data_IF_179688761868
#
_entry.id   IF_179688761868
#
_cell.length_a   1.000
_cell.length_b   1.000
_cell.length_c   1.000
_cell.angle_alpha   90.00
_cell.angle_beta   90.00
_cell.angle_gamma   90.00
#
_symmetry.space_group_name_H-M   'P 1'
#
loop_
_entity.id
_entity.type
_entity.pdbx_description
1 polymer ?
#
# COMPACT_ATOMS: atom_id res chain seq x y z
N UNK A 1 -26.11 -8.45 -29.07
CA UNK A 1 -26.03 -7.49 -28.06
C UNK A 1 -25.40 -8.54 -26.71
N UNK A 2 -24.40 -8.78 -27.08
CA UNK A 2 -23.74 -9.57 -25.57
C UNK A 2 -22.98 -8.41 -24.98
N UNK A 3 -23.52 -8.71 -23.70
CA UNK A 3 -22.80 -7.62 -22.89
C UNK A 3 -22.74 -8.38 -22.12
N UNK A 4 -21.13 -8.49 -21.96
CA UNK A 4 -20.73 -9.93 -21.35
C UNK A 4 -20.48 -9.16 -19.72
N UNK A 5 -21.15 -9.55 -18.99
CA UNK A 5 -20.98 -9.36 -17.53
C UNK A 5 -19.43 -9.99 -17.10
N UNK A 6 -19.00 -8.38 -16.94
CA UNK A 6 -16.95 -9.01 -17.08
C UNK A 6 -17.69 -9.36 -15.30
N UNK A 7 -17.32 -10.36 -15.14
CA UNK A 7 -16.93 -11.08 -13.52
C UNK A 7 -15.86 -10.08 -12.93
N UNK A 8 -17.39 -9.43 -11.73
CA UNK A 8 -16.58 -8.29 -11.14
C UNK A 8 -16.51 -9.51 -9.54
N UNK A 9 -15.81 -10.42 -10.13
CA UNK A 9 -14.75 -10.76 -9.05
C UNK A 9 -14.24 -10.10 -7.83
N UNK A 10 -14.03 -9.78 -6.72
CA UNK A 10 -13.16 -8.88 -5.77
C UNK A 10 -11.83 -9.11 -6.20
N UNK A 11 -10.54 -8.22 -6.62
CA UNK A 11 -9.49 -8.95 -7.16
C UNK A 11 -9.14 -9.09 -6.07
N UNK A 12 -8.23 -10.46 -5.47
CA UNK A 12 -7.82 -10.29 -3.94
C UNK A 12 -6.28 -10.19 -4.48
N UNK A 13 -5.81 -9.28 -3.30
CA UNK A 13 -4.36 -9.18 -3.05
C UNK A 13 -3.14 -10.39 -3.43
N UNK A 14 -2.47 -10.09 -3.96
CA UNK A 14 -1.58 -10.92 -4.60
C UNK A 14 0.11 -10.78 -4.86
N UNK A 15 0.56 -11.37 -4.63
CA UNK A 15 2.08 -11.47 -5.39
C UNK A 15 1.99 -11.82 -6.61
N UNK A 16 3.35 -11.65 -7.37
CA UNK A 16 4.31 -10.33 -7.32
C UNK A 16 3.11 -8.93 -7.60
N UNK A 17 3.27 -7.90 -6.77
CA UNK A 17 2.42 -6.90 -6.77
C UNK A 17 3.37 -6.31 -8.30
N UNK A 18 2.45 -5.58 -9.23
CA UNK A 18 2.86 -4.55 -10.33
C UNK A 18 2.11 -3.03 -9.93
N UNK A 19 2.90 -2.47 -10.96
CA UNK A 19 3.24 -0.87 -10.95
C UNK A 19 1.22 -0.40 -10.98
N UNK A 20 0.49 -1.69 -11.60
CA UNK A 20 -0.80 -1.60 -11.81
C UNK A 20 -1.45 -2.03 -10.31
N UNK A 21 -1.12 -2.90 -9.93
CA UNK A 21 -1.70 -3.12 -8.04
C UNK A 21 -2.32 -1.83 -7.49
N UNK A 22 -3.52 -1.58 -6.91
CA UNK A 22 -3.53 -1.29 -6.07
C UNK A 22 -2.78 -1.01 -4.67
N UNK A 23 -2.43 0.59 -4.54
CA UNK A 23 -1.16 0.67 -2.99
C UNK A 23 -1.40 0.11 -2.04
N UNK A 24 -3.22 -0.21 -1.45
CA UNK A 24 -3.01 -0.66 -0.22
C UNK A 24 -3.14 -2.20 -0.12
N UNK A 25 -2.57 -2.80 -1.66
CA UNK A 25 -2.31 -3.96 -1.29
C UNK A 25 -0.90 -4.49 -0.74
N UNK A 26 -0.33 -3.77 -0.51
CA UNK A 26 0.98 -3.88 0.07
C UNK A 26 0.69 -3.98 1.89
N UNK A 27 -0.55 -3.27 2.30
CA UNK A 27 -1.40 -3.61 3.54
C UNK A 27 -0.88 -4.89 3.87
N UNK A 28 -2.38 -5.38 2.90
CA UNK A 28 -2.23 -6.86 3.50
C UNK A 28 -1.48 -8.39 3.05
N UNK A 29 -0.33 -7.23 2.33
CA UNK A 29 0.98 -9.25 1.81
C UNK A 29 1.73 -8.74 2.50
N UNK A 30 2.31 -7.52 3.38
CA UNK A 30 3.76 -7.51 4.31
C UNK A 30 2.93 -7.11 5.55
N UNK A 31 4.69 -7.19 6.43
CA UNK A 31 4.57 -7.04 7.93
C UNK A 31 4.35 -5.55 7.62
N UNK A 32 3.69 -5.01 8.87
CA UNK A 32 3.20 -3.64 8.29
C UNK A 32 4.53 -2.66 9.49
N UNK A 33 5.12 -3.08 9.95
CA UNK A 33 6.45 -2.53 10.96
C UNK A 33 7.33 -2.00 9.35
N UNK A 34 7.81 -3.53 9.06
CA UNK A 34 8.56 -3.47 8.09
C UNK A 34 8.05 -2.88 6.77
N UNK A 35 6.92 -2.77 6.12
CA UNK A 35 6.54 -1.32 4.82
C UNK A 35 6.31 -0.23 5.80
N UNK A 36 6.04 -0.03 6.88
CA UNK A 36 6.14 1.46 7.11
C UNK A 36 7.70 2.11 7.31
N UNK A 37 8.56 1.16 7.54
CA UNK A 37 9.90 2.02 7.34
C UNK A 37 10.02 2.26 6.34
N UNK A 38 9.84 0.82 4.94
CA UNK A 38 10.50 0.93 3.86
C UNK A 38 10.03 2.18 2.91
N UNK A 39 8.25 2.90 3.14
CA UNK A 39 7.71 4.06 3.05
C UNK A 39 9.06 4.94 2.96
N UNK A 40 8.99 5.25 5.00
CA UNK A 40 9.53 6.19 5.14
C UNK A 40 11.34 6.28 4.79
N UNK A 41 11.76 5.84 4.57
CA UNK A 41 13.68 5.57 3.86
C UNK A 41 13.03 6.20 3.08
N UNK A 42 11.91 5.98 2.00
CA UNK A 42 11.65 6.51 0.29
C UNK A 42 10.85 7.63 0.33
N UNK A 43 10.41 8.00 1.40
CA UNK A 43 10.25 9.87 1.48
C UNK A 43 8.83 9.23 1.22
N UNK A 44 8.15 8.12 0.67
CA UNK A 44 6.63 7.61 0.34
C UNK A 44 6.24 7.99 1.86
N UNK A 45 4.68 8.46 0.92
CA UNK A 45 3.58 8.95 2.48
C UNK A 45 2.44 8.14 1.75
N UNK A 46 2.35 7.13 1.28
CA UNK A 46 1.13 6.20 1.00
C UNK A 46 0.25 4.98 1.89
N UNK A 47 1.49 5.07 3.22
CA UNK A 47 0.89 3.90 3.83
C UNK A 47 -0.18 4.54 4.75
N UNK A 48 -1.34 3.93 4.90
CA UNK A 48 -2.77 4.43 5.33
C UNK A 48 -3.10 5.67 5.15
N UNK A 49 -3.06 6.14 3.58
CA UNK A 49 -3.74 7.24 2.22
C UNK A 49 -4.75 6.80 2.27
N UNK A 50 -5.77 7.23 2.92
CA UNK A 50 -6.76 7.17 1.99
C UNK A 50 -7.40 7.29 0.57
N UNK A 51 -6.50 7.90 -0.09
CA UNK A 51 -5.79 7.92 -1.84
C UNK A 51 -5.50 6.43 -2.32
N UNK A 52 -4.62 6.14 -1.60
CA UNK A 52 -4.22 4.99 -1.32
C UNK A 52 -4.97 3.27 -1.58
N UNK A 53 -6.55 3.69 -1.20
CA UNK A 53 -7.27 2.55 -0.72
C UNK A 53 -7.76 2.71 -2.35
N UNK A 54 -7.92 3.41 -3.67
CA UNK A 54 -8.43 3.34 -4.44
C UNK A 54 -7.59 4.10 -5.85
N UNK A 55 -5.94 4.37 -5.06
CA UNK A 55 -5.56 4.13 -6.55
C UNK A 55 -4.13 3.53 -7.04
N UNK A 56 -3.52 3.21 -7.63
CA UNK A 56 -2.72 1.82 -8.39
C UNK A 56 -1.32 2.85 -7.94
N UNK A 57 -0.08 1.98 -7.73
CA UNK A 57 1.07 2.41 -8.17
C UNK A 57 1.43 3.61 -8.96
N UNK A 58 1.36 3.46 -10.19
CA UNK A 58 1.32 4.14 -11.24
C UNK A 58 0.32 5.39 -11.23
N UNK A 59 -0.62 5.30 -10.66
CA UNK A 59 -1.39 6.53 -10.55
C UNK A 59 -0.44 7.51 -9.28
N UNK A 60 -0.61 7.05 -8.14
CA UNK A 60 -0.02 7.32 -7.02
C UNK A 60 1.43 7.92 -7.23
N UNK A 61 2.10 7.51 -8.43
CA UNK A 61 3.15 8.41 -8.89
C UNK A 61 3.30 9.48 -9.35
N UNK A 62 2.06 9.73 -10.30
CA UNK A 62 1.70 10.93 -11.34
C UNK A 62 1.23 11.88 -10.46
N UNK A 63 0.41 11.61 -9.25
CA UNK A 63 -0.11 12.50 -8.12
C UNK A 63 1.24 13.22 -7.06
N UNK A 64 2.17 12.07 -7.11
CA UNK A 64 3.31 12.62 -6.48
C UNK A 64 4.32 13.57 -7.35
N UNK A 65 4.02 13.04 -9.24
CA UNK A 65 4.82 14.20 -9.82
C UNK A 65 5.38 15.79 -9.70
N UNK A 66 6.09 15.79 -9.24
CA UNK A 66 6.76 17.65 -8.60
C UNK A 66 5.63 18.32 -7.92
N UNK A 67 5.21 16.58 -6.65
CA UNK A 67 4.71 17.58 -5.39
C UNK A 67 5.29 17.54 -4.37
N UNK A 68 5.07 18.39 -3.09
CA UNK A 68 5.75 19.06 -2.02
C UNK A 68 6.00 16.95 -1.40
N UNK A 69 5.50 16.08 -1.69
CA UNK A 69 6.26 15.16 -0.90
C UNK A 69 6.63 14.30 -1.64
N UNK A 70 7.52 14.53 -3.10
CA UNK A 70 8.13 14.53 -3.67
C UNK A 70 7.75 12.90 -5.13
N UNK A 71 8.46 12.97 -5.82
CA UNK A 71 8.15 12.09 -6.76
C UNK A 71 9.14 10.54 -6.68
N UNK A 72 8.28 9.99 -6.81
CA UNK A 72 8.96 8.40 -6.91
C UNK A 72 9.23 7.76 -8.03
N UNK A 73 9.92 6.52 -8.12
CA UNK A 73 9.51 5.72 -9.45
C UNK A 73 8.71 4.45 -9.36
N UNK A 74 7.44 4.35 -9.71
CA UNK A 74 6.32 3.37 -9.24
C UNK A 74 7.39 1.38 -9.52
N UNK A 75 8.27 1.34 -10.50
CA UNK A 75 8.64 0.25 -10.37
C UNK A 75 9.66 0.02 -9.25
N UNK A 76 10.63 1.06 -9.04
CA UNK A 76 11.45 1.17 -7.68
C UNK A 76 11.38 0.09 -6.99
N UNK A 77 9.57 1.26 -6.14
CA UNK A 77 8.92 1.22 -5.32
C UNK A 77 8.35 -0.41 -5.45
N UNK A 78 7.40 -1.28 -6.27
CA UNK A 78 6.76 -2.52 -6.33
C UNK A 78 8.27 -3.30 -6.53
N UNK A 79 9.47 -2.96 -6.78
CA UNK A 79 10.55 -4.63 -6.80
C UNK A 79 10.90 -4.41 -5.49
N UNK A 80 10.99 -3.02 -4.89
CA UNK A 80 11.13 -3.31 -3.37
C UNK A 80 10.13 -3.50 -2.71
N UNK A 81 9.09 -3.15 -2.56
CA UNK A 81 7.99 -4.12 -1.69
C UNK A 81 7.83 -5.68 -2.32
N UNK A 82 8.16 -6.09 -3.28
CA UNK A 82 8.26 -7.99 -3.55
C UNK A 82 9.38 -8.44 -2.95
N UNK A 83 10.64 -7.77 -2.63
CA UNK A 83 11.56 -7.98 -2.21
C UNK A 83 10.95 -8.37 -0.99
N UNK A 84 10.60 -7.48 0.14
CA UNK A 84 9.94 -6.85 1.28
C UNK A 84 9.37 -7.94 1.60
N UNK A 85 8.27 -8.78 0.74
CA UNK A 85 6.79 -9.47 1.14
C UNK A 85 7.58 -10.72 1.08
N UNK A 86 8.58 -10.86 0.12
CA UNK A 86 9.57 -12.42 0.71
C UNK A 86 9.99 -12.72 2.31
N UNK A 87 11.01 -11.63 2.67
CA UNK A 87 11.66 -11.46 3.46
C UNK A 87 10.82 -10.94 5.34
N UNK A 88 9.92 -10.51 4.84
CA UNK A 88 8.81 -9.78 5.86
C UNK A 88 7.04 -10.01 5.34
N UNK A 89 6.84 -11.32 5.56
CA UNK A 89 5.34 -12.00 4.79
C UNK A 89 4.06 -11.12 5.98
N UNK A 90 2.88 -10.90 5.32
CA UNK A 90 2.19 -10.09 6.62
C UNK A 90 2.01 -11.56 8.03
N UNK A 91 1.99 -10.22 8.69
CA UNK A 91 1.53 -10.90 10.61
C UNK A 91 0.54 -9.66 10.79
N UNK A 92 -0.57 -11.07 11.11
CA UNK A 92 -1.96 -10.56 11.51
C UNK A 92 -1.36 -9.71 13.15
N UNK A 93 -0.32 -10.37 13.66
CA UNK A 93 -0.15 -9.62 15.43
C UNK A 93 0.24 -8.41 15.18
N UNK A 94 0.99 -7.13 14.04
CA UNK A 94 1.56 -6.64 13.62
C UNK A 94 0.68 -5.30 12.99
N UNK A 95 -0.76 -6.27 12.53
CA UNK A 95 -1.93 -5.33 12.21
C UNK A 95 -3.15 -4.80 13.82
N UNK A 96 -3.12 -5.85 14.65
CA UNK A 96 -3.70 -5.71 15.57
C UNK A 96 -2.73 -4.69 16.48
N UNK A 97 -1.57 -4.45 16.65
CA UNK A 97 -0.93 -3.39 17.34
C UNK A 97 -1.20 -1.92 16.45
N UNK A 98 -0.88 -1.52 14.84
CA UNK A 98 -1.29 -0.77 14.79
C UNK A 98 -3.01 -0.41 15.02
N UNK A 99 -3.68 -1.38 14.99
CA UNK A 99 -5.57 -0.99 14.89
C UNK A 99 -5.67 -0.23 16.14
N UNK A 100 -4.58 -0.92 17.29
CA UNK A 100 -4.77 -0.39 18.64
C UNK A 100 -4.24 0.99 18.94
N UNK A 101 -3.19 0.99 18.55
CA UNK A 101 -2.42 2.33 18.31
C UNK A 101 -3.15 3.44 17.88
N UNK A 102 -4.21 3.13 16.74
CA UNK A 102 -5.02 3.98 16.06
C UNK A 102 -6.23 4.87 17.05
N UNK A 103 -6.45 3.46 17.78
CA UNK A 103 -7.75 4.12 18.78
C UNK A 103 -7.19 4.57 19.89
N UNK A 104 -6.02 4.79 20.49
CA UNK A 104 -5.47 5.30 21.25
C UNK A 104 -4.81 6.39 20.89
N UNK A 105 -4.63 6.82 19.82
CA UNK A 105 -4.18 8.23 18.95
C UNK A 105 -5.57 9.11 18.96
N UNK A 106 -7.02 8.31 18.51
CA UNK A 106 -7.79 9.02 18.27
C UNK A 106 -8.51 9.32 19.52
N UNK A 107 -8.35 8.51 20.65
CA UNK A 107 -8.46 8.84 22.34
C UNK A 107 -8.00 10.03 22.52
N UNK A 108 -6.69 10.34 22.47
CA UNK A 108 -5.84 10.82 23.37
C UNK A 108 -6.12 12.59 22.42
N UNK A 109 -6.20 12.38 20.83
CA UNK A 109 -6.43 13.72 20.01
C UNK A 109 -7.64 14.04 18.94
N UNK A 110 -8.69 13.16 19.54
CA UNK A 110 -9.92 13.39 18.86
C UNK A 110 -11.27 14.04 19.86
#
# INVERSE_FOLDING_TARGET
MTDTDQDDAPIEPHLPLTVDSPIFWAEYLIDHKALREFYKERGVHCYDCCAAEVETFAQGAKVHEGGPFGAFDPQEIVDGLNALAKEHPFDPSTYVERTLLRRVVDMLFG
#
